data_IF_167711631012
#
_entry.id   IF_167711631012
#
_cell.length_a   1.000
_cell.length_b   1.000
_cell.length_c   1.000
_cell.angle_alpha   90.00
_cell.angle_beta   90.00
_cell.angle_gamma   90.00
#
_symmetry.space_group_name_H-M   'P 1'
#
loop_
_entity.id
_entity.type
_entity.pdbx_description
1 polymer ?
#
# COMPACT_ATOMS: atom_id res chain seq x y z
N UNK A 1 15.51 -8.69 -24.21
CA UNK A 1 16.04 -9.96 -23.05
C UNK A 1 15.07 -9.69 -21.59
N UNK A 2 14.23 -10.94 -21.57
CA UNK A 2 13.62 -10.64 -20.09
C UNK A 2 14.34 -10.84 -18.79
N UNK A 3 14.45 -10.44 -17.93
CA UNK A 3 14.70 -10.28 -16.64
C UNK A 3 15.22 -11.35 -15.92
N UNK A 4 16.32 -12.00 -15.36
CA UNK A 4 16.64 -13.18 -14.82
C UNK A 4 17.85 -13.04 -14.19
N UNK A 5 18.20 -13.85 -13.11
CA UNK A 5 19.37 -13.62 -12.55
C UNK A 5 21.20 -13.54 -13.31
N UNK A 6 20.92 -14.15 -14.44
CA UNK A 6 21.90 -14.36 -15.78
C UNK A 6 21.95 -13.03 -16.33
N UNK A 7 20.84 -12.35 -16.38
CA UNK A 7 20.63 -11.00 -17.08
C UNK A 7 20.63 -9.82 -16.80
N UNK A 8 19.96 -9.44 -14.93
CA UNK A 8 20.24 -9.20 -14.47
C UNK A 8 21.30 -7.81 -14.39
N UNK A 9 21.37 -6.72 -14.47
CA UNK A 9 22.53 -5.56 -14.72
C UNK A 9 22.83 -5.62 -13.12
N UNK A 10 22.46 -5.53 -12.28
CA UNK A 10 22.97 -5.27 -11.05
C UNK A 10 23.61 -7.05 -10.63
N UNK A 11 24.91 -7.27 -10.14
CA UNK A 11 24.67 -8.35 -9.41
C UNK A 11 24.03 -8.92 -7.93
N UNK A 12 23.39 -7.78 -7.48
CA UNK A 12 22.84 -7.57 -6.38
C UNK A 12 21.27 -8.38 -6.20
N UNK A 13 20.68 -8.57 -8.08
CA UNK A 13 19.61 -9.38 -8.35
C UNK A 13 20.13 -10.45 -9.00
N UNK A 14 21.43 -10.63 -9.38
CA UNK A 14 21.77 -11.87 -10.11
C UNK A 14 22.64 -12.78 -9.55
N UNK A 15 23.98 -12.19 -9.63
CA UNK A 15 25.13 -13.56 -9.01
C UNK A 15 25.00 -13.50 -7.23
N UNK A 16 24.78 -12.52 -6.74
CA UNK A 16 24.60 -12.59 -5.57
C UNK A 16 22.76 -12.55 -4.94
N UNK A 17 21.94 -13.05 -5.85
CA UNK A 17 20.29 -13.01 -5.59
C UNK A 17 19.67 -14.34 -4.02
N UNK A 18 20.66 -15.11 -4.55
CA UNK A 18 20.38 -15.81 -3.50
C UNK A 18 20.77 -15.56 -1.80
N UNK A 19 21.85 -14.62 -1.61
CA UNK A 19 22.55 -13.53 -0.38
C UNK A 19 21.29 -12.54 0.13
N UNK A 20 20.58 -11.81 -1.18
CA UNK A 20 19.71 -10.89 -0.87
C UNK A 20 18.15 -11.45 -0.97
N UNK A 21 17.53 -12.16 -0.99
CA UNK A 21 16.48 -12.64 -1.36
C UNK A 21 15.32 -12.24 -0.49
N UNK A 22 15.85 -11.88 0.89
CA UNK A 22 15.02 -11.67 1.70
C UNK A 22 14.58 -10.05 1.99
N UNK A 23 15.66 -9.27 1.13
CA UNK A 23 15.29 -8.13 0.90
C UNK A 23 14.45 -7.49 0.08
N UNK A 24 13.92 -8.50 -0.74
CA UNK A 24 12.72 -8.38 -1.71
C UNK A 24 11.82 -7.97 -1.55
N UNK A 25 11.23 -8.54 -0.13
CA UNK A 25 10.13 -7.56 0.70
C UNK A 25 9.90 -6.19 1.13
N UNK A 26 11.39 -6.44 1.30
CA UNK A 26 11.27 -4.78 1.88
C UNK A 26 11.78 -3.74 0.99
N UNK A 27 13.24 -3.68 0.48
CA UNK A 27 13.46 -2.77 -0.37
C UNK A 27 13.35 -2.62 -1.95
N UNK A 28 12.55 -3.78 -2.45
CA UNK A 28 11.89 -3.61 -3.86
C UNK A 28 11.09 -2.44 -4.02
N UNK A 29 10.47 -2.35 -5.10
CA UNK A 29 9.49 -1.67 -5.67
C UNK A 29 7.61 -2.18 -4.72
N UNK A 30 7.71 -3.80 -4.83
CA UNK A 30 6.67 -4.49 -3.99
C UNK A 30 7.20 -4.25 -2.41
N UNK A 31 8.27 -4.39 -2.00
CA UNK A 31 7.94 -3.65 -0.40
C UNK A 31 7.93 -2.69 -0.53
N UNK A 32 8.33 -1.38 -1.28
CA UNK A 32 7.92 0.13 -0.73
C UNK A 32 6.22 0.40 -0.69
N UNK A 33 5.60 -0.20 -2.21
CA UNK A 33 4.62 -0.43 -2.08
C UNK A 33 3.85 -0.98 -0.55
N UNK A 34 4.11 -2.27 -0.38
CA UNK A 34 3.55 -2.54 0.81
C UNK A 34 3.62 -2.13 2.01
N UNK A 35 4.74 -1.16 2.05
CA UNK A 35 4.87 -0.29 3.33
C UNK A 35 3.85 1.10 2.99
N UNK A 36 3.55 1.60 1.76
CA UNK A 36 2.88 2.64 1.61
C UNK A 36 1.30 2.56 1.92
N UNK A 37 1.00 1.40 1.35
CA UNK A 37 -0.39 0.24 1.87
C UNK A 37 -0.58 -0.05 3.97
N UNK A 38 0.36 -0.22 4.45
CA UNK A 38 0.43 -0.07 5.39
C UNK A 38 0.37 1.29 6.48
N UNK A 39 1.05 2.14 6.04
CA UNK A 39 0.87 3.41 6.21
C UNK A 39 -0.98 4.28 5.67
N UNK A 40 -0.86 3.96 4.97
CA UNK A 40 -2.51 4.98 4.10
C UNK A 40 -3.34 4.17 5.31
N UNK A 41 -3.12 2.56 5.55
CA UNK A 41 -4.50 1.77 6.14
C UNK A 41 -4.51 2.59 7.89
N UNK A 42 -2.80 2.44 8.18
CA UNK A 42 -2.95 2.96 9.57
C UNK A 42 -3.20 4.37 9.57
N UNK A 43 -3.33 5.13 9.06
CA UNK A 43 -3.70 6.69 8.66
C UNK A 43 -5.36 6.77 8.67
N UNK A 44 -6.16 6.16 7.97
CA UNK A 44 -7.53 5.57 8.25
C UNK A 44 -7.93 5.59 9.26
N UNK A 45 -7.08 4.24 9.67
CA UNK A 45 -7.41 3.81 11.14
C UNK A 45 -7.16 5.05 12.58
N UNK A 46 -6.08 5.52 12.16
CA UNK A 46 -5.90 6.78 13.13
C UNK A 46 -6.91 7.97 13.21
N UNK A 47 -7.88 8.53 11.65
CA UNK A 47 -8.43 9.11 11.77
C UNK A 47 -10.21 9.02 12.27
N UNK A 48 -10.21 7.38 12.29
CA UNK A 48 -11.24 7.20 12.99
C UNK A 48 -11.82 7.18 14.67
N UNK A 49 -10.01 7.22 14.98
CA UNK A 49 -10.16 7.15 16.40
C UNK A 49 -9.95 8.70 17.17
N UNK A 50 -9.71 9.77 16.40
CA UNK A 50 -9.98 11.04 16.50
C UNK A 50 -11.30 12.06 17.02
N UNK A 51 -11.53 12.16 17.82
CA UNK A 51 -13.06 12.13 18.61
C UNK A 51 -13.39 13.85 17.88
N UNK A 52 -12.22 14.39 17.25
CA UNK A 52 -12.63 15.99 16.46
C UNK A 52 -12.59 15.51 14.90
N UNK A 53 -12.88 14.52 14.48
CA UNK A 53 -12.95 14.17 13.58
C UNK A 53 -14.23 13.22 12.89
N UNK A 54 -15.37 14.31 13.27
CA UNK A 54 -16.78 13.15 12.75
C UNK A 54 -17.11 12.85 11.70
N UNK A 55 -16.37 13.01 10.39
CA UNK A 55 -16.90 12.27 9.49
C UNK A 55 -16.22 11.44 9.26
N UNK A 56 -15.34 10.62 9.73
CA UNK A 56 -14.76 9.03 9.88
C UNK A 56 -14.75 8.61 11.61
N UNK A 57 -16.07 8.04 11.20
CA UNK A 57 -16.56 7.19 12.84
C UNK A 57 -15.78 6.62 12.98
N UNK A 58 -15.30 5.76 14.28
CA UNK A 58 -15.08 4.40 14.94
C UNK A 58 -15.63 3.47 14.66
N UNK A 59 -14.49 2.10 13.67
CA UNK A 59 -15.00 1.33 12.93
C UNK A 59 -15.30 0.26 13.50
N UNK A 60 -16.23 -0.52 13.38
CA UNK A 60 -16.44 -1.66 13.67
C UNK A 60 -15.46 -2.73 13.42
N UNK A 61 -15.66 -3.63 14.50
CA UNK A 61 -14.43 -4.83 14.78
C UNK A 61 -14.30 -5.34 12.74
N UNK A 62 -15.23 -5.39 12.04
CA UNK A 62 -15.33 -6.47 10.70
C UNK A 62 -14.52 -5.23 10.19
N UNK A 63 -15.10 -4.05 9.73
CA UNK A 63 -13.89 -2.69 9.18
C UNK A 63 -12.22 -2.68 9.83
N UNK A 64 -12.33 -2.82 11.09
CA UNK A 64 -10.48 -3.44 11.47
C UNK A 64 -10.10 -4.27 10.99
N UNK A 65 -10.77 -5.37 11.19
CA UNK A 65 -10.42 -6.77 10.59
C UNK A 65 -9.95 -6.77 8.83
N UNK A 66 -10.65 -6.36 8.48
CA UNK A 66 -10.60 -5.82 6.56
C UNK A 66 -9.14 -5.14 6.61
N UNK A 67 -9.26 -4.19 7.22
CA UNK A 67 -7.79 -3.68 6.89
C UNK A 67 -6.48 -3.49 7.31
N UNK A 68 -6.81 -4.58 8.72
CA UNK A 68 -5.58 -5.49 8.81
C UNK A 68 -5.47 -6.77 7.81
N UNK A 69 -5.94 -7.30 7.20
CA UNK A 69 -6.17 -8.12 6.26
C UNK A 69 -5.07 -7.40 5.25
N UNK A 70 -5.98 -6.34 4.37
CA UNK A 70 -5.42 -5.52 3.04
C UNK A 70 -3.65 -5.75 3.87
N UNK A 71 -2.91 -5.09 5.17
CA UNK A 71 -1.71 -5.57 5.33
C UNK A 71 -1.07 -6.54 5.69
N UNK A 72 -1.61 -7.34 6.34
CA UNK A 72 -1.37 -8.43 6.57
C UNK A 72 -1.00 -9.56 5.63
N UNK A 73 -1.96 -9.45 4.21
CA UNK A 73 -2.14 -10.15 3.21
C UNK A 73 -1.79 -9.68 1.64
N UNK A 74 -0.80 -8.82 1.84
CA UNK A 74 -0.25 -7.70 1.01
C UNK A 74 0.47 -8.88 -0.38
N UNK A 75 -0.01 -9.00 -1.17
CA UNK A 75 0.68 -9.69 -2.33
C UNK A 75 1.29 -9.24 -3.81
N UNK A 76 1.81 -9.94 -4.01
CA UNK A 76 2.29 -9.50 -5.57
C UNK A 76 1.59 -9.17 -6.84
N UNK A 77 0.24 -9.48 -6.62
CA UNK A 77 -0.89 -9.64 -7.26
C UNK A 77 -1.31 -8.00 -7.33
N UNK A 78 -1.63 -7.46 -5.47
CA UNK A 78 -1.81 -6.49 -5.34
C UNK A 78 -0.69 -5.25 -5.41
N UNK A 79 0.19 -5.68 -5.54
CA UNK A 79 1.63 -5.12 -5.92
C UNK A 79 1.18 -4.49 -7.82
N UNK A 80 1.07 -5.67 -8.37
CA UNK A 80 0.61 -5.47 -9.94
C UNK A 80 -0.82 -4.37 -9.89
N UNK A 81 -1.34 -4.83 -9.54
CA UNK A 81 -2.56 -3.81 -9.27
C UNK A 81 -2.36 -2.47 -9.24
N UNK A 82 -1.49 -1.92 -7.80
CA UNK A 82 -0.96 -0.86 -7.50
C UNK A 82 -0.40 -0.31 -9.34
N UNK A 83 0.40 -0.87 -9.51
CA UNK A 83 1.30 -0.65 -10.91
C UNK A 83 0.74 -0.55 -12.48
N UNK A 84 -0.80 -1.40 -12.48
CA UNK A 84 -1.65 -1.01 -13.32
C UNK A 84 -2.78 0.48 -13.68
N UNK A 85 -3.35 0.66 -12.52
CA UNK A 85 -3.46 1.86 -11.50
C UNK A 85 -2.61 3.17 -12.04
N UNK A 86 -1.47 2.90 -11.88
CA UNK A 86 -0.46 3.90 -11.88
C UNK A 86 0.01 4.65 -13.64
N UNK A 87 0.08 3.49 -14.21
CA UNK A 87 -0.22 3.90 -15.62
C UNK A 87 -1.01 4.19 -16.12
N UNK A 88 -2.23 4.84 -15.53
CA UNK A 88 -3.39 6.05 -15.70
C UNK A 88 -3.36 7.02 -14.95
N UNK A 89 -2.48 7.00 -13.70
CA UNK A 89 -2.51 7.95 -12.49
C UNK A 89 -1.24 8.71 -12.72
N UNK A 90 -0.47 7.89 -13.75
CA UNK A 90 1.50 8.24 -13.20
C UNK A 90 1.75 9.05 -12.15
N UNK A 91 1.19 8.34 -10.95
CA UNK A 91 1.28 8.91 -9.48
C UNK A 91 1.55 7.35 -8.86
N UNK A 92 2.48 7.10 -8.30
CA UNK A 92 2.37 6.04 -7.36
C UNK A 92 1.67 6.06 -6.05
N UNK A 93 1.90 6.77 -5.32
CA UNK A 93 0.88 7.14 -4.09
C UNK A 93 -0.45 7.44 -4.10
N UNK A 94 -0.67 8.32 -5.38
CA UNK A 94 -2.15 8.28 -5.72
C UNK A 94 -2.95 6.71 -6.16
N UNK A 95 -1.84 5.52 -7.35
CA UNK A 95 -2.53 4.66 -7.63
C UNK A 95 -2.58 3.82 -6.05
N UNK A 96 -1.55 3.93 -5.09
CA UNK A 96 -1.84 3.39 -4.16
C UNK A 96 -3.41 3.69 -3.44
N UNK A 97 -3.83 4.86 -3.20
CA UNK A 97 -5.06 5.69 -3.01
C UNK A 97 -6.08 4.78 -3.62
N UNK A 98 -6.24 4.59 -4.73
CA UNK A 98 -7.08 4.11 -5.51
C UNK A 98 -6.74 2.59 -5.23
N UNK A 99 -6.23 1.98 -5.15
CA UNK A 99 -6.09 0.42 -5.16
C UNK A 99 -7.00 0.04 -3.43
N UNK A 100 -6.25 1.07 -2.63
CA UNK A 100 -7.06 1.24 -1.42
C UNK A 100 -8.96 1.51 -1.69
N UNK A 101 -9.00 2.26 -2.08
CA UNK A 101 -10.50 2.25 -2.41
C UNK A 101 -11.41 1.26 -3.41
N UNK A 102 -10.56 0.39 -4.56
CA UNK A 102 -11.18 -0.20 -5.01
C UNK A 102 -11.41 -1.62 -3.48
N UNK A 103 -10.09 -2.05 -2.69
CA UNK A 103 -10.25 -3.16 -1.54
C UNK A 103 -11.54 -3.27 -0.46
N UNK A 104 -11.57 -1.67 -0.38
CA UNK A 104 -12.96 -1.88 0.68
C UNK A 104 -14.06 -1.53 0.03
N UNK A 105 -14.44 -1.33 -1.41
CA UNK A 105 -15.84 -0.65 -1.70
C UNK A 105 -16.84 -1.91 -1.64
N UNK A 106 -16.68 -2.95 -0.97
CA UNK A 106 -17.50 -3.66 -0.57
C UNK A 106 -18.08 -3.76 0.89
N UNK A 107 -17.21 -2.90 1.43
CA UNK A 107 -17.88 -2.39 3.16
C UNK A 107 -18.44 -1.33 3.04
N UNK A 108 -19.37 -1.83 3.29
CA UNK A 108 -20.51 -0.02 3.27
C UNK A 108 -19.74 0.89 4.22
N UNK A 109 -19.40 0.59 5.06
CA UNK A 109 -18.51 1.79 6.74
C UNK A 109 -17.17 2.55 5.65
N UNK A 110 -16.56 1.60 5.73
CA UNK A 110 -15.50 2.28 4.96
C UNK A 110 -16.02 2.92 3.28
N UNK A 111 -16.50 2.26 2.84
CA UNK A 111 -16.68 3.01 1.31
C UNK A 111 -17.27 3.84 1.51
N UNK A 112 -18.20 4.45 2.57
CA UNK A 112 -18.66 5.51 2.51
C UNK A 112 -17.45 7.04 3.39
N UNK A 113 -16.53 6.47 4.01
CA UNK A 113 -15.08 7.21 4.28
C UNK A 113 -14.18 7.03 3.42
N UNK A 114 -14.16 6.31 2.44
CA UNK A 114 -13.22 6.02 0.89
C UNK A 114 -12.19 7.54 1.15
N UNK A 115 -13.10 8.25 0.60
CA UNK A 115 -12.07 9.89 0.29
C UNK A 115 -11.52 10.04 1.54
N UNK A 116 -11.45 9.70 2.77
CA UNK A 116 -10.33 9.90 3.45
C UNK A 116 -9.12 9.42 3.52
N UNK A 117 -9.28 8.44 2.29
CA UNK A 117 -7.45 7.92 2.07
C UNK A 117 -7.02 8.42 1.89
N UNK A 118 -5.64 9.12 2.78
CA UNK A 118 -4.69 9.63 1.92
C UNK A 118 -5.26 11.46 2.32
N UNK A 119 -6.18 11.63 3.57
CA UNK A 119 -6.79 13.20 4.12
C UNK A 119 -5.96 14.00 4.10
N UNK A 120 -5.21 14.39 3.78
CA UNK A 120 -4.10 15.98 4.56
C UNK A 120 -2.77 15.75 4.06
N UNK A 121 -2.41 14.41 3.70
CA UNK A 121 -1.49 13.96 3.52
C UNK A 121 -0.78 14.27 2.01
N UNK A 122 0.73 14.92 2.02
CA UNK A 122 1.52 14.53 0.81
C UNK A 122 2.09 13.31 0.74
N UNK A 123 2.18 13.16 -0.53
CA UNK A 123 3.07 12.01 -0.89
C UNK A 123 4.33 11.65 -0.27
N UNK A 124 5.00 12.65 0.77
CA UNK A 124 6.20 12.50 1.67
C UNK A 124 5.98 12.20 2.66
N UNK A 125 4.33 11.91 3.57
CA UNK A 125 4.41 11.72 4.71
C UNK A 125 4.03 10.38 4.70
N UNK A 126 3.52 9.50 3.29
CA UNK A 126 3.68 8.57 3.12
C UNK A 126 5.17 7.63 2.92
N UNK A 127 5.64 8.38 1.94
CA UNK A 127 7.15 8.13 1.77
C UNK A 127 8.03 7.86 2.69
N UNK A 128 8.23 8.83 3.66
CA UNK A 128 9.07 8.90 4.70
C UNK A 128 9.19 7.76 5.55
N UNK A 129 7.82 7.32 5.98
CA UNK A 129 7.45 6.45 6.83
C UNK A 129 7.51 4.65 6.26
N UNK A 130 7.59 4.87 5.17
CA UNK A 130 7.70 3.32 4.38
C UNK A 130 9.34 3.08 3.84
N UNK A 131 10.21 4.05 4.21
CA UNK A 131 11.27 3.85 3.90
C UNK A 131 12.04 3.30 5.31
#
# INVERSE_FOLDING_TARGET
MELSQLTAISPVDGRYASKTGELRSIFSEYGLLKYRVEVEVRWLQKLSKLDGITEVPDFSPQSHKLLDSIVAEFSVDDARRIKEIERTTNHDVKAVEYFLKEKVADNSELNAISEFIHFACTSEDINNLSH
#
